data_IF_465794810627
#
_entry.id   IF_465794810627
#
_cell.length_a   1.000
_cell.length_b   1.000
_cell.length_c   1.000
_cell.angle_alpha   90.00
_cell.angle_beta   90.00
_cell.angle_gamma   90.00
#
_symmetry.space_group_name_H-M   'P 1'
#
loop_
_entity.id
_entity.type
_entity.pdbx_description
1 polymer ?
#
# COMPACT_ATOMS: atom_id res chain seq x y z
N UNK A 1 52.16 -9.73 42.95
CA UNK A 1 52.18 -9.09 44.12
C UNK A 1 51.47 -8.04 44.25
N UNK A 2 50.38 -7.82 45.32
CA UNK A 2 49.58 -6.72 45.30
C UNK A 2 50.41 -5.75 46.49
N UNK A 3 49.86 -3.98 46.12
CA UNK A 3 49.70 -3.76 47.54
C UNK A 3 48.18 -3.14 47.48
N UNK A 4 47.40 -3.10 48.27
CA UNK A 4 46.21 -2.47 48.61
C UNK A 4 46.46 -1.19 49.61
N UNK A 5 45.40 -0.31 49.72
CA UNK A 5 44.62 0.97 50.53
C UNK A 5 44.14 2.02 49.79
N UNK A 6 43.46 2.14 50.04
CA UNK A 6 42.48 2.81 50.63
C UNK A 6 41.23 3.56 50.64
N UNK A 7 39.77 3.48 50.52
CA UNK A 7 38.60 4.60 50.55
C UNK A 7 39.10 5.62 51.54
N UNK A 8 38.22 6.92 51.10
CA UNK A 8 37.32 6.93 51.57
C UNK A 8 36.03 7.46 51.09
N UNK A 9 35.19 7.50 51.62
CA UNK A 9 33.63 7.71 51.04
C UNK A 9 33.59 8.79 51.88
N UNK A 10 32.49 10.07 51.08
CA UNK A 10 32.28 11.39 51.59
C UNK A 10 31.14 11.86 50.37
N UNK A 11 29.66 11.50 51.29
CA UNK A 11 28.80 12.19 51.00
C UNK A 11 28.50 13.31 49.58
N UNK A 12 27.85 13.67 49.10
CA UNK A 12 26.79 14.81 48.51
C UNK A 12 25.71 14.28 47.29
N UNK A 13 24.73 14.86 47.89
CA UNK A 13 23.52 14.71 47.68
C UNK A 13 23.29 16.46 46.95
N UNK A 14 23.38 16.51 45.65
CA UNK A 14 22.46 17.49 45.37
C UNK A 14 22.41 17.32 43.83
N UNK A 15 20.83 16.76 43.81
CA UNK A 15 19.77 17.15 42.75
C UNK A 15 19.89 18.19 41.96
N UNK A 16 20.87 18.41 41.05
CA UNK A 16 20.73 19.42 40.27
C UNK A 16 19.97 18.79 38.72
N UNK A 17 18.28 18.90 38.91
CA UNK A 17 17.66 19.04 37.46
C UNK A 17 18.30 19.81 36.43
N UNK A 18 18.64 19.32 35.82
CA UNK A 18 18.70 19.90 34.48
C UNK A 18 17.83 18.84 33.04
N UNK A 19 17.27 19.08 33.34
CA UNK A 19 16.06 18.98 32.22
C UNK A 19 15.94 19.76 31.27
N UNK A 20 15.76 19.35 29.81
CA UNK A 20 16.13 20.51 28.58
C UNK A 20 14.61 21.51 29.45
N UNK A 21 14.94 23.02 29.37
CA UNK A 21 13.77 24.15 29.68
C UNK A 21 12.55 23.68 28.73
N UNK A 22 11.51 23.34 29.34
CA UNK A 22 10.44 23.36 28.82
C UNK A 22 10.21 24.98 27.82
N UNK A 23 9.79 25.30 27.05
CA UNK A 23 9.52 26.72 26.01
C UNK A 23 8.46 27.20 26.81
N UNK A 24 8.26 28.07 28.22
CA UNK A 24 7.27 28.32 28.52
C UNK A 24 5.97 28.51 27.79
N UNK A 25 5.03 27.87 27.83
CA UNK A 25 4.27 28.15 26.85
C UNK A 25 2.88 28.98 27.08
N UNK A 26 3.48 30.58 28.15
CA UNK A 26 2.49 30.93 29.03
C UNK A 26 2.27 32.40 28.07
N UNK A 27 2.78 32.75 27.02
CA UNK A 27 3.35 34.23 26.41
C UNK A 27 3.22 34.19 25.10
N UNK A 28 2.36 33.22 24.34
CA UNK A 28 2.49 33.76 22.97
C UNK A 28 0.58 33.15 22.16
N UNK A 29 0.19 33.61 21.11
CA UNK A 29 -0.77 33.48 20.76
C UNK A 29 -2.24 33.44 20.60
N UNK A 30 -2.44 34.62 20.97
CA UNK A 30 -3.88 35.34 20.52
C UNK A 30 -3.45 35.85 19.01
N UNK A 31 -2.23 35.67 18.26
CA UNK A 31 -2.04 35.99 17.16
C UNK A 31 -1.33 34.92 16.36
N UNK A 32 -1.36 33.87 16.54
CA UNK A 32 -0.49 32.85 15.75
C UNK A 32 -1.57 32.47 14.69
N UNK A 33 -0.79 32.81 12.91
CA UNK A 33 -1.69 32.01 12.21
C UNK A 33 -1.56 30.81 12.26
N UNK A 34 -3.34 29.88 12.32
CA UNK A 34 -3.00 28.45 12.29
C UNK A 34 -3.26 28.34 10.86
N UNK A 35 -3.42 26.61 10.57
CA UNK A 35 -4.18 25.97 9.25
C UNK A 35 -4.39 25.20 9.90
N UNK A 36 -5.07 24.35 10.95
CA UNK A 36 -5.93 23.65 11.85
C UNK A 36 -6.12 23.55 13.27
N UNK A 37 -6.77 23.27 13.82
CA UNK A 37 -6.98 23.20 15.27
C UNK A 37 -5.86 22.40 15.98
N UNK A 38 -5.05 21.52 15.40
CA UNK A 38 -4.03 21.08 15.97
C UNK A 38 -2.94 21.86 15.89
N UNK A 39 -2.33 23.21 15.26
CA UNK A 39 -1.73 24.20 15.21
C UNK A 39 -2.05 25.20 16.86
N UNK A 40 -3.21 25.03 17.33
CA UNK A 40 -3.36 25.95 18.52
C UNK A 40 -3.47 25.24 20.09
N UNK A 41 -3.34 26.11 21.01
CA UNK A 41 -2.88 25.77 22.09
C UNK A 41 -4.17 24.66 22.45
N UNK A 42 -4.74 24.09 23.75
CA UNK A 42 -5.39 23.36 24.20
C UNK A 42 -6.57 23.79 24.74
N UNK A 43 -7.90 24.12 24.07
CA UNK A 43 -9.02 25.08 24.12
C UNK A 43 -9.31 26.17 23.67
N UNK A 44 -8.30 26.32 22.16
CA UNK A 44 -8.39 26.96 20.96
C UNK A 44 -8.89 26.32 20.04
N UNK A 45 -9.40 26.75 18.88
CA UNK A 45 -9.79 26.20 17.66
C UNK A 45 -8.78 27.24 16.25
N UNK A 46 -8.95 26.79 15.41
CA UNK A 46 -8.30 27.62 14.20
C UNK A 46 -9.77 28.19 13.47
N UNK A 47 -10.08 29.41 13.49
CA UNK A 47 -10.89 30.13 12.71
C UNK A 47 -10.25 31.29 11.70
N UNK A 48 -10.78 31.17 10.87
CA UNK A 48 -9.85 31.99 9.84
C UNK A 48 -8.56 32.42 9.86
N UNK A 49 -7.64 31.59 10.07
CA UNK A 49 -6.37 30.97 10.10
C UNK A 49 -6.02 32.30 11.74
N UNK A 50 -6.73 31.91 12.75
CA UNK A 50 -6.17 32.51 14.01
C UNK A 50 -7.01 31.65 14.74
N UNK A 51 -6.17 31.78 15.99
CA UNK A 51 -6.49 30.80 17.18
C UNK A 51 -7.67 31.07 18.08
N UNK A 52 -8.87 30.99 17.81
CA UNK A 52 -9.74 31.40 18.78
C UNK A 52 -10.27 30.53 19.87
N UNK A 53 -10.76 30.95 21.19
CA UNK A 53 -10.88 30.33 22.26
C UNK A 53 -12.51 29.48 22.06
N UNK A 54 -12.30 28.95 22.03
CA UNK A 54 -13.89 28.09 22.11
C UNK A 54 -13.90 26.33 21.34
N UNK A 55 -14.96 25.98 21.26
CA UNK A 55 -15.12 24.34 20.71
C UNK A 55 -15.74 24.58 19.74
N UNK A 56 -15.39 23.29 18.58
CA UNK A 56 -16.69 23.18 17.33
C UNK A 56 -17.77 22.79 17.94
N UNK A 57 -18.49 22.91 17.26
CA UNK A 57 -20.55 22.44 16.71
C UNK A 57 -20.06 21.26 16.76
N UNK A 58 -20.92 20.18 16.86
CA UNK A 58 -21.23 18.93 16.23
C UNK A 58 -21.25 18.92 14.91
N UNK A 59 -21.73 20.16 14.21
CA UNK A 59 -22.08 20.33 13.36
C UNK A 59 -20.47 20.62 12.01
N UNK A 60 -20.04 21.33 12.76
CA UNK A 60 -18.76 22.19 12.53
C UNK A 60 -17.81 20.73 12.69
N UNK A 61 -17.64 19.62 13.39
CA UNK A 61 -16.89 18.32 13.38
C UNK A 61 -17.54 17.53 12.47
N UNK A 62 -18.62 16.96 12.33
CA UNK A 62 -19.22 16.53 11.06
C UNK A 62 -18.81 17.10 9.87
N UNK A 63 -18.95 18.11 9.51
CA UNK A 63 -18.37 18.86 8.11
C UNK A 63 -16.73 18.35 7.86
N UNK A 64 -16.03 19.27 9.21
CA UNK A 64 -14.13 18.30 9.21
C UNK A 64 -14.28 16.80 9.05
N UNK A 65 -14.55 16.10 9.01
CA UNK A 65 -14.72 14.39 9.06
C UNK A 65 -15.22 14.25 7.59
N UNK A 66 -16.37 14.81 7.39
CA UNK A 66 -16.73 14.73 5.56
C UNK A 66 -15.84 15.14 4.91
N UNK A 67 -15.14 16.52 5.38
CA UNK A 67 -14.09 16.94 4.23
C UNK A 67 -12.84 16.11 4.17
N UNK A 68 -12.41 15.74 5.11
CA UNK A 68 -11.39 14.90 5.56
C UNK A 68 -11.52 13.37 4.77
N UNK A 69 -12.71 13.11 5.10
CA UNK A 69 -13.20 11.39 4.01
C UNK A 69 -12.86 11.89 2.75
N UNK A 70 -13.79 12.97 2.48
CA UNK A 70 -13.54 13.00 0.64
C UNK A 70 -12.19 13.22 0.00
N UNK A 71 -11.16 14.43 1.00
CA UNK A 71 -10.00 14.75 0.51
C UNK A 71 -9.42 13.15 0.57
N UNK A 72 -9.26 12.39 1.44
CA UNK A 72 -8.82 10.84 1.95
C UNK A 72 -9.01 10.31 0.67
N UNK A 73 -10.57 10.37 0.25
CA UNK A 73 -11.32 9.48 -1.31
C UNK A 73 -10.42 10.08 -2.39
N UNK A 74 -10.09 11.51 -2.24
CA UNK A 74 -9.72 12.11 -3.50
C UNK A 74 -8.17 12.21 -3.89
N UNK A 75 -7.67 11.93 -2.67
CA UNK A 75 -5.89 11.17 -3.18
C UNK A 75 -5.72 10.17 -3.12
N UNK A 76 -6.78 9.12 -2.37
CA UNK A 76 -6.14 7.83 -2.77
C UNK A 76 -6.95 7.47 -4.59
N UNK A 77 -8.24 8.25 -4.99
CA UNK A 77 -8.01 8.07 -6.24
C UNK A 77 -7.22 8.79 -7.40
N UNK A 78 -6.41 9.70 -6.71
CA UNK A 78 -5.23 10.00 -7.60
C UNK A 78 -3.87 9.52 -7.88
N UNK A 79 -3.61 8.49 -6.13
CA UNK A 79 -3.10 7.97 -6.16
C UNK A 79 -2.87 6.63 -7.13
N UNK A 80 -4.03 6.07 -7.29
CA UNK A 80 -4.96 5.16 -8.00
C UNK A 80 -4.49 5.65 -9.61
N UNK A 81 -4.97 6.31 -10.33
CA UNK A 81 -4.64 7.35 -11.09
C UNK A 81 -3.30 7.19 -11.63
N UNK A 82 -2.06 7.74 -10.70
CA UNK A 82 -0.91 7.70 -11.02
C UNK A 82 -0.28 6.36 -10.64
N UNK A 83 -0.62 5.57 -10.10
CA UNK A 83 -0.33 4.01 -10.32
C UNK A 83 -0.48 3.40 -11.75
N UNK A 84 -1.85 4.06 -12.27
CA UNK A 84 -2.20 3.44 -13.51
C UNK A 84 -1.58 3.56 -14.51
N UNK A 85 -0.60 4.80 -14.77
CA UNK A 85 -0.04 5.50 -15.72
C UNK A 85 1.85 4.83 -16.02
N UNK A 86 1.68 4.31 -16.90
CA UNK A 86 2.82 2.93 -17.72
C UNK A 86 4.08 4.56 -18.10
N UNK A 87 5.13 4.01 -17.28
CA UNK A 87 6.34 4.96 -17.21
C UNK A 87 6.71 5.13 -19.15
N UNK A 88 6.91 6.09 -19.74
CA UNK A 88 7.91 6.35 -21.10
C UNK A 88 9.10 4.46 -20.93
N UNK A 89 8.55 3.77 -22.06
CA UNK A 89 9.56 2.77 -22.57
C UNK A 89 9.48 1.68 -21.57
N UNK A 90 8.26 1.51 -20.80
CA UNK A 90 8.20 0.54 -19.69
C UNK A 90 6.51 -0.11 -20.42
N UNK A 91 6.23 -1.20 -19.97
CA UNK A 91 5.21 -2.21 -20.29
C UNK A 91 4.28 -2.08 -19.08
N UNK A 92 2.92 -3.04 -19.89
CA UNK A 92 2.15 -3.36 -18.91
C UNK A 92 1.72 -5.28 -18.30
N UNK A 93 2.19 -5.45 -17.70
CA UNK A 93 1.91 -6.95 -17.19
C UNK A 93 0.21 -7.46 -16.63
N UNK A 94 -0.20 -7.74 -17.54
CA UNK A 94 -2.08 -8.49 -16.72
C UNK A 94 -2.10 -9.31 -17.06
N UNK A 95 -2.63 -9.91 -15.40
CA UNK A 95 -2.55 -11.29 -15.51
C UNK A 95 -4.29 -11.43 -14.63
N UNK A 96 -4.49 -12.85 -14.90
CA UNK A 96 -5.76 -13.38 -14.48
C UNK A 96 -5.94 -14.86 -13.88
N UNK A 97 -6.74 -14.08 -12.46
CA UNK A 97 -7.08 -14.87 -11.39
C UNK A 97 -8.78 -16.08 -11.51
N UNK A 98 -8.88 -16.83 -11.27
CA UNK A 98 -9.74 -17.86 -12.05
C UNK A 98 -10.77 -18.23 -10.59
N UNK A 99 -11.79 -18.81 -9.93
CA UNK A 99 -13.08 -17.49 -10.90
C UNK A 99 -12.81 -16.13 -10.87
N UNK A 100 -12.05 -15.57 -9.33
CA UNK A 100 -12.46 -14.34 -8.77
C UNK A 100 -11.30 -14.63 -7.62
N UNK A 101 -10.36 -13.62 -7.15
CA UNK A 101 -10.14 -13.18 -5.87
C UNK A 101 -11.35 -12.38 -5.32
N UNK A 102 -11.66 -12.84 -4.25
CA UNK A 102 -13.00 -11.66 -3.22
C UNK A 102 -11.88 -11.10 -2.31
N UNK A 103 -11.79 -9.62 -1.93
CA UNK A 103 -10.92 -8.94 -0.89
C UNK A 103 -12.03 -8.85 0.29
N UNK A 104 -11.71 -9.88 1.86
CA UNK A 104 -12.73 -9.68 2.83
C UNK A 104 -11.66 -9.31 3.97
N UNK A 105 -12.07 -9.12 5.13
CA UNK A 105 -11.07 -8.32 6.07
C UNK A 105 -9.86 -9.22 6.67
N UNK A 106 -10.09 -10.86 6.39
CA UNK A 106 -8.96 -12.00 6.48
C UNK A 106 -8.47 -12.33 5.09
N UNK A 107 -8.93 -12.03 4.08
CA UNK A 107 -7.68 -12.51 3.02
C UNK A 107 -6.61 -11.93 2.83
N UNK A 108 -5.79 -12.67 2.26
CA UNK A 108 -4.48 -12.30 1.46
C UNK A 108 -4.44 -12.85 0.25
N UNK A 109 -3.84 -11.54 -0.04
CA UNK A 109 -3.80 -12.19 -1.87
C UNK A 109 -2.38 -11.14 -2.21
N UNK A 110 -1.56 -11.95 -2.82
CA UNK A 110 -0.51 -11.74 -3.37
C UNK A 110 0.08 -12.50 -4.78
N UNK A 111 -0.03 -10.85 -6.13
CA UNK A 111 1.00 -11.41 -6.92
C UNK A 111 2.58 -11.21 -7.08
N UNK A 112 3.19 -11.80 -7.68
CA UNK A 112 4.94 -11.54 -7.38
C UNK A 112 5.18 -11.44 -9.35
N UNK A 113 6.10 -10.45 -9.47
CA UNK A 113 6.34 -10.57 -10.93
C UNK A 113 7.85 -10.42 -11.13
N UNK A 114 8.60 -11.45 -11.28
CA UNK A 114 10.14 -11.65 -11.26
C UNK A 114 10.37 -11.32 -12.51
N UNK A 115 11.78 -10.21 -12.71
CA UNK A 115 12.31 -10.32 -14.05
C UNK A 115 13.23 -11.29 -14.15
N UNK A 116 13.38 -12.05 -15.17
CA UNK A 116 13.99 -13.25 -15.46
C UNK A 116 15.83 -12.92 -15.69
N UNK A 117 15.75 -11.45 -16.18
CA UNK A 117 17.31 -11.36 -16.54
C UNK A 117 18.30 -10.35 -14.97
N UNK A 118 17.12 -9.32 -14.62
CA UNK A 118 17.78 -8.37 -13.51
C UNK A 118 17.69 -8.86 -12.14
N UNK A 119 16.50 -10.39 -11.91
CA UNK A 119 16.23 -10.68 -10.53
C UNK A 119 15.36 -9.63 -9.64
N UNK A 120 15.05 -8.51 -10.87
CA UNK A 120 13.94 -7.78 -9.70
C UNK A 120 13.10 -8.04 -9.76
N UNK A 121 11.79 -7.76 -8.09
CA UNK A 121 11.07 -8.38 -8.33
C UNK A 121 10.11 -7.33 -7.82
N UNK A 122 9.10 -7.44 -8.38
CA UNK A 122 7.57 -6.25 -8.25
C UNK A 122 6.50 -6.80 -7.60
N UNK A 123 5.95 -6.92 -6.65
CA UNK A 123 4.89 -7.40 -5.90
C UNK A 123 4.04 -6.18 -5.80
N UNK A 124 2.38 -7.20 -5.79
CA UNK A 124 0.94 -6.49 -6.11
C UNK A 124 0.37 -7.28 -4.78
N UNK A 125 -0.15 -6.50 -4.20
CA UNK A 125 -1.23 -7.01 -2.48
C UNK A 125 -2.38 -6.61 -3.62
N UNK A 126 -3.10 -7.94 -3.91
CA UNK A 126 -4.35 -7.69 -4.27
C UNK A 126 -5.88 -6.97 -3.37
N UNK A 127 -5.53 -7.25 -2.13
CA UNK A 127 -6.68 -6.32 -1.50
C UNK A 127 -6.32 -4.65 -1.30
N UNK A 128 -5.07 -4.48 -2.09
CA UNK A 128 -5.48 -2.53 -1.92
C UNK A 128 -5.70 -2.23 -3.47
N UNK A 129 -5.60 -3.39 -4.31
CA UNK A 129 -6.49 -2.80 -5.78
C UNK A 129 -7.66 -3.01 -5.91
N UNK A 130 -8.83 -3.60 -4.80
CA UNK A 130 -10.23 -4.27 -5.22
C UNK A 130 -10.48 -3.38 -3.41
N UNK A 131 -11.51 -2.55 -3.54
CA UNK A 131 -12.28 -2.19 -2.22
C UNK A 131 -12.68 -3.36 -1.52
N UNK A 132 -12.86 -3.14 -0.40
CA UNK A 132 -13.28 -4.28 0.69
C UNK A 132 -14.61 -4.88 0.48
N UNK A 133 -14.65 -6.07 0.40
CA UNK A 133 -16.25 -6.51 0.11
C UNK A 133 -16.74 -6.70 -1.59
N UNK A 134 -15.26 -6.18 -2.56
CA UNK A 134 -15.70 -6.32 -3.68
C UNK A 134 -14.72 -7.68 -4.00
N UNK A 135 -15.54 -8.08 -5.24
CA UNK A 135 -14.13 -8.70 -6.27
C UNK A 135 -13.65 -8.50 -7.36
N UNK A 136 -12.64 -8.95 -7.65
CA UNK A 136 -12.12 -9.32 -9.25
C UNK A 136 -11.56 -10.34 -10.26
N UNK A 137 -11.46 -10.33 -11.06
CA UNK A 137 -10.67 -11.96 -11.70
C UNK A 137 -9.01 -10.82 -12.42
N UNK A 138 -9.29 -10.18 -12.74
CA UNK A 138 -7.89 -9.93 -13.64
C UNK A 138 -6.76 -8.34 -12.60
N UNK A 139 -6.41 -8.85 -13.11
CA UNK A 139 -5.01 -7.46 -12.26
C UNK A 139 -3.72 -7.02 -13.15
N UNK A 140 -3.17 -5.95 -13.08
CA UNK A 140 -2.32 -5.17 -14.18
C UNK A 140 -1.10 -4.53 -13.42
N UNK A 141 -0.14 -5.07 -13.33
CA UNK A 141 1.05 -4.07 -13.39
C UNK A 141 1.19 -3.01 -14.31
N UNK A 142 0.87 -2.13 -14.34
CA UNK A 142 0.66 -0.85 -15.02
C UNK A 142 2.19 -0.13 -15.46
N UNK A 143 3.36 -0.18 -14.82
CA UNK A 143 4.68 -0.25 -15.31
C UNK A 143 5.86 -1.43 -15.09
N UNK A 144 6.11 -1.90 -15.86
CA UNK A 144 7.41 -2.22 -15.63
C UNK A 144 8.42 -2.13 -16.94
N UNK A 145 9.56 -2.60 -16.74
CA UNK A 145 10.22 -2.45 -17.92
C UNK A 145 10.22 -3.87 -18.60
N UNK A 146 10.79 -3.98 -19.87
CA UNK A 146 10.65 -5.01 -20.42
C UNK A 146 11.13 -5.93 -20.42
N UNK A 147 11.01 -6.99 -20.85
CA UNK A 147 11.68 -8.39 -20.59
C UNK A 147 10.84 -9.42 -20.15
N UNK A 148 11.11 -10.76 -19.91
CA UNK A 148 10.81 -11.50 -19.57
C UNK A 148 10.33 -11.90 -17.80
N UNK A 149 9.31 -12.53 -17.39
CA UNK A 149 8.92 -12.54 -15.91
C UNK A 149 8.70 -14.13 -15.31
N UNK A 150 9.45 -14.18 -14.55
CA UNK A 150 8.49 -15.58 -13.66
C UNK A 150 7.55 -14.60 -12.77
N UNK A 151 6.30 -14.99 -13.18
CA UNK A 151 5.22 -14.88 -12.25
C UNK A 151 4.93 -15.40 -11.22
N UNK A 152 4.23 -15.79 -10.22
CA UNK A 152 3.86 -16.73 -9.33
C UNK A 152 2.43 -15.58 -8.39
N UNK A 153 1.40 -16.33 -8.45
CA UNK A 153 0.29 -15.68 -7.42
C UNK A 153 -0.13 -16.87 -6.40
N UNK A 154 -0.59 -16.11 -5.10
CA UNK A 154 -1.09 -16.53 -3.59
C UNK A 154 -1.87 -15.73 -3.46
N UNK A 155 -2.56 -16.88 -2.47
CA UNK A 155 -3.96 -16.48 -2.14
C UNK A 155 -3.84 -17.25 -0.40
N UNK A 156 -4.60 -16.33 0.37
CA UNK A 156 -4.58 -17.04 2.03
C UNK A 156 -5.70 -16.05 2.53
N UNK A 157 -5.68 -16.60 3.74
CA UNK A 157 -6.64 -15.78 5.10
C UNK A 157 -5.12 -15.16 6.30
N UNK A 158 -5.60 -14.43 6.98
CA UNK A 158 -5.10 -13.69 8.01
C UNK A 158 -6.08 -13.65 9.37
N UNK A 159 -5.91 -14.94 10.40
CA UNK A 159 -6.71 -14.33 11.49
C UNK A 159 -5.88 -14.55 12.55
N UNK A 160 -5.97 -13.21 13.24
CA UNK A 160 -5.32 -13.25 14.70
C UNK A 160 -3.78 -13.27 14.83
N UNK A 161 -3.48 -12.75 13.05
CA UNK A 161 -2.20 -12.72 13.17
C UNK A 161 -1.60 -13.80 12.67
N UNK A 162 -2.20 -15.00 12.49
CA UNK A 162 -1.65 -15.95 11.83
C UNK A 162 -2.22 -15.94 10.39
N UNK A 163 -1.15 -16.07 9.14
CA UNK A 163 -1.74 -16.19 7.92
C UNK A 163 -1.09 -17.78 7.44
N UNK A 164 -2.31 -17.95 6.37
CA UNK A 164 -2.27 -19.23 6.07
C UNK A 164 -2.06 -18.80 4.41
N UNK A 165 -1.48 -19.28 4.14
CA UNK A 165 -1.19 -18.81 2.42
C UNK A 165 -0.88 -19.63 1.67
N UNK A 166 -1.72 -20.10 0.21
CA UNK A 166 -1.21 -21.34 -0.74
C UNK A 166 -0.61 -20.51 -1.85
N UNK A 167 0.40 -21.27 -2.60
CA UNK A 167 0.93 -20.76 -3.91
C UNK A 167 -0.66 -21.42 -4.88
N UNK A 168 -1.32 -20.28 -5.95
CA UNK A 168 -1.98 -20.90 -6.98
C UNK A 168 -1.28 -21.82 -8.15
N UNK A 169 -2.26 -22.60 -8.46
CA UNK A 169 -1.43 -23.49 -9.27
C UNK A 169 -1.61 -23.17 -11.36
N UNK A 170 -1.28 -22.72 -11.83
CA UNK A 170 -1.55 -22.28 -13.30
C UNK A 170 -2.84 -23.23 -13.72
N UNK A 171 -3.27 -22.74 -14.69
CA UNK A 171 -4.84 -23.39 -15.16
C UNK A 171 -4.45 -24.30 -15.94
N UNK A 172 -4.76 -25.75 -16.10
CA UNK A 172 -4.46 -26.73 -16.55
C UNK A 172 -4.15 -26.35 -18.12
N UNK A 173 -5.36 -25.55 -18.95
CA UNK A 173 -4.63 -25.39 -20.37
C UNK A 173 -3.42 -24.95 -20.42
N UNK A 174 -2.71 -24.13 -19.63
CA UNK A 174 -1.17 -24.01 -19.46
C UNK A 174 -0.40 -25.11 -19.05
N UNK A 175 -0.70 -25.29 -17.86
CA UNK A 175 -0.23 -26.95 -17.57
C UNK A 175 0.77 -27.58 -18.81
N UNK A 176 0.06 -28.12 -19.76
CA UNK A 176 -0.34 -28.61 -21.03
C UNK A 176 1.05 -27.96 -21.76
N UNK A 177 1.10 -26.45 -22.09
CA UNK A 177 2.34 -25.75 -22.38
C UNK A 177 3.65 -25.71 -21.61
N UNK A 178 4.01 -26.71 -21.34
CA UNK A 178 5.13 -26.40 -20.28
C UNK A 178 6.18 -25.95 -20.74
N UNK A 179 6.22 -24.38 -21.76
CA UNK A 179 7.00 -23.42 -21.80
C UNK A 179 6.26 -22.13 -21.38
N UNK A 180 5.37 -22.40 -20.68
CA UNK A 180 4.54 -20.80 -20.14
C UNK A 180 4.13 -21.51 -18.67
N UNK A 181 4.29 -22.43 -18.29
CA UNK A 181 3.75 -23.07 -17.05
C UNK A 181 5.08 -23.80 -16.55
N UNK A 182 5.96 -23.10 -15.39
CA UNK A 182 6.76 -24.03 -14.73
C UNK A 182 6.47 -24.46 -13.29
N UNK A 183 6.76 -25.29 -13.20
CA UNK A 183 6.54 -26.20 -11.24
C UNK A 183 5.24 -26.07 -10.79
N UNK A 184 4.53 -26.03 -11.71
CA UNK A 184 2.54 -26.07 -11.86
C UNK A 184 2.01 -24.59 -11.47
N UNK A 185 3.15 -23.81 -11.01
CA UNK A 185 3.02 -22.83 -10.37
C UNK A 185 3.57 -21.48 -10.58
N UNK A 186 4.64 -21.34 -11.03
CA UNK A 186 5.46 -20.19 -11.93
C UNK A 186 4.96 -19.77 -13.37
N UNK A 187 4.12 -18.67 -13.53
CA UNK A 187 3.90 -18.23 -14.93
C UNK A 187 4.91 -17.89 -15.87
N UNK A 188 5.33 -17.98 -16.78
CA UNK A 188 6.32 -17.35 -17.46
C UNK A 188 5.25 -16.08 -18.62
N UNK A 189 5.95 -14.86 -18.25
CA UNK A 189 5.30 -13.80 -19.23
C UNK A 189 6.00 -12.86 -19.33
N UNK A 190 5.76 -12.08 -20.82
CA UNK A 190 7.18 -11.64 -21.71
C UNK A 190 6.16 -9.90 -21.68
N UNK A 191 6.86 -8.78 -21.04
CA UNK A 191 6.33 -7.61 -20.91
C UNK A 191 6.76 -6.78 -22.15
N UNK A 192 6.24 -6.40 -23.27
CA UNK A 192 6.45 -5.91 -23.92
C UNK A 192 6.45 -3.98 -23.61
N UNK A 193 6.94 -2.91 -24.53
CA UNK A 193 6.70 -1.55 -24.66
C UNK A 193 5.26 -1.21 -24.31
N UNK A 194 4.48 -0.48 -23.96
CA UNK A 194 3.39 -0.01 -23.99
C UNK A 194 3.15 0.30 -25.75
N UNK A 195 3.80 1.12 -26.44
CA UNK A 195 3.46 1.06 -28.08
C UNK A 195 3.98 0.03 -29.21
N UNK A 196 4.57 -1.09 -28.33
CA UNK A 196 4.43 -2.66 -29.05
C UNK A 196 3.48 -3.28 -28.54
N UNK A 197 2.93 -3.26 -27.42
CA UNK A 197 1.48 -3.75 -26.90
C UNK A 197 0.26 -4.62 -28.25
N UNK A 198 -0.18 -5.34 -28.27
CA UNK A 198 -1.22 -5.67 -29.10
C UNK A 198 -2.60 -4.89 -28.38
N UNK A 199 -3.20 -4.86 -29.36
CA UNK A 199 -4.26 -3.75 -28.93
C UNK A 199 -5.44 -5.25 -28.18
N UNK A 200 -6.42 -5.20 -27.44
CA UNK A 200 -6.93 -5.97 -27.16
C UNK A 200 -8.12 -6.47 -27.36
N UNK A 201 -8.33 -7.74 -28.01
CA UNK A 201 -9.35 -8.92 -28.79
C UNK A 201 -10.52 -8.01 -28.80
N UNK A 202 -11.07 -7.80 -29.11
CA UNK A 202 -12.58 -7.52 -28.89
C UNK A 202 -13.15 -8.41 -29.15
N UNK A 203 -15.25 -8.87 -28.94
CA UNK A 203 -15.75 -9.67 -29.35
C UNK A 203 -16.95 -9.22 -30.73
N UNK A 204 -17.40 -9.81 -30.36
CA UNK A 204 -18.32 -9.70 -31.91
C UNK A 204 -19.33 -8.27 -31.33
N UNK A 205 -19.64 -8.07 -30.08
CA UNK A 205 -20.38 -7.05 -29.61
C UNK A 205 -19.46 -6.14 -29.76
N UNK A 206 -17.86 -6.00 -29.87
CA UNK A 206 -17.01 -4.96 -29.52
C UNK A 206 -16.16 -4.52 -28.18
N UNK A 207 -16.58 -5.55 -27.26
CA UNK A 207 -16.61 -5.75 -25.82
C UNK A 207 -14.75 -6.31 -25.78
N UNK A 208 -14.23 -6.10 -24.86
CA UNK A 208 -12.67 -6.57 -25.04
C UNK A 208 -13.43 -8.05 -24.22
N UNK A 209 -12.33 -8.79 -25.02
CA UNK A 209 -12.39 -10.39 -24.71
C UNK A 209 -11.55 -10.61 -23.31
N UNK A 210 -11.66 -11.00 -22.63
CA UNK A 210 -11.33 -11.58 -21.34
C UNK A 210 -9.77 -12.17 -21.73
N UNK A 211 -8.37 -11.78 -21.01
CA UNK A 211 -7.60 -12.96 -21.01
C UNK A 211 -7.46 -14.07 -20.65
N UNK A 212 -7.19 -15.27 -21.05
CA UNK A 212 -7.06 -16.81 -20.48
C UNK A 212 -6.75 -16.50 -18.99
N UNK A 213 -7.55 -17.81 -18.34
CA UNK A 213 -6.85 -17.79 -16.88
C UNK A 213 -5.54 -17.96 -16.46
N UNK A 214 -4.44 -17.38 -15.92
CA UNK A 214 -3.50 -17.77 -15.61
C UNK A 214 -3.21 -18.54 -14.56
N UNK A 215 -4.14 -18.70 -13.02
CA UNK A 215 -4.37 -19.69 -12.16
C UNK A 215 -5.36 -19.65 -12.02
N UNK A 216 -5.68 -21.16 -11.48
CA UNK A 216 -6.71 -21.27 -10.90
C UNK A 216 -6.61 -20.79 -9.29
N UNK A 217 -7.27 -20.48 -8.72
CA UNK A 217 -8.09 -20.30 -7.50
C UNK A 217 -9.10 -21.81 -7.15
N UNK A 218 -8.41 -21.98 -5.83
CA UNK A 218 -9.04 -23.76 -5.35
C UNK A 218 -9.52 -23.51 -4.32
#
# INVERSE_FOLDING_TARGET
MRPRLLLPMILGLAASACGPAEPDKSKFHTAASCESDDDCAKGFICKEKTCQKGERTAAELAAMKKAKDEAKQKARAEAVKKKQTTKPGEGRLTVRICPVYKNTIESIGTVVAKNTETKKEHLMHLAREIPEGDWADEFTFWSLPPGTYEVTASYGISKNGIADTVQLKCDDKHIKDKKACKDDVVRLMEVVPLDKMAPPEKDKDGNPIKKPCDWQAE
#
